data_IF_017611281053
#
_entry.id   IF_017611281053
#
_cell.length_a   1.000
_cell.length_b   1.000
_cell.length_c   1.000
_cell.angle_alpha   90.00
_cell.angle_beta   90.00
_cell.angle_gamma   90.00
#
_symmetry.space_group_name_H-M   'P 1'
#
loop_
_entity.id
_entity.type
_entity.pdbx_description
1 polymer ?
#
# COMPACT_ATOMS: atom_id res chain seq x y z
N UNK A 1 -16.56 -12.65 5.66
CA UNK A 1 -15.52 -11.77 5.89
C UNK A 1 -14.11 -11.10 5.05
N UNK A 2 -14.40 -9.87 4.16
CA UNK A 2 -13.18 -9.30 3.76
C UNK A 2 -12.15 -9.17 4.51
N UNK A 3 -10.92 -10.37 4.14
CA UNK A 3 -9.57 -9.88 5.03
C UNK A 3 -9.15 -8.91 3.88
N UNK A 4 -8.44 -7.65 5.33
CA UNK A 4 -7.81 -6.14 4.56
C UNK A 4 -6.81 -6.77 3.85
N UNK A 5 -6.41 -8.11 4.07
CA UNK A 5 -4.59 -8.32 3.16
C UNK A 5 -5.37 -9.97 2.66
N UNK A 6 -4.85 -10.11 1.30
CA UNK A 6 -5.01 -11.14 0.63
C UNK A 6 -3.83 -11.71 -0.07
N UNK A 7 -2.70 -12.51 0.10
CA UNK A 7 -1.45 -13.15 -0.45
C UNK A 7 -1.40 -14.39 -1.41
N UNK A 8 -2.96 -14.57 -1.51
CA UNK A 8 -3.21 -15.47 -2.69
C UNK A 8 -2.53 -15.33 -4.23
N UNK A 9 -2.43 -14.10 -4.56
CA UNK A 9 -1.91 -13.59 -5.79
C UNK A 9 -0.22 -13.89 -5.92
N UNK A 10 0.29 -13.23 -4.29
CA UNK A 10 1.69 -13.47 -3.96
C UNK A 10 2.31 -14.67 -3.96
N UNK A 11 0.89 -15.76 -3.51
CA UNK A 11 1.52 -17.25 -3.29
C UNK A 11 1.29 -17.70 -4.79
N UNK A 12 0.70 -17.71 -5.51
CA UNK A 12 1.03 -18.24 -6.87
C UNK A 12 2.03 -17.67 -7.61
N UNK A 13 2.52 -16.20 -7.74
CA UNK A 13 3.29 -15.55 -8.56
C UNK A 13 4.93 -15.99 -7.49
N UNK A 14 4.76 -16.43 -6.57
CA UNK A 14 6.00 -16.82 -6.20
C UNK A 14 5.84 -18.57 -6.17
N UNK A 15 5.25 -19.03 -7.06
CA UNK A 15 5.21 -20.75 -6.46
C UNK A 15 5.60 -21.22 -5.46
N UNK A 16 4.39 -20.29 -4.75
CA UNK A 16 4.60 -21.08 -3.08
C UNK A 16 5.67 -20.46 -2.25
N UNK A 17 6.57 -20.37 -2.29
CA UNK A 17 8.03 -20.02 -2.13
C UNK A 17 8.13 -18.97 -0.90
N UNK A 18 7.99 -19.84 0.01
CA UNK A 18 8.17 -19.21 1.43
C UNK A 18 9.21 -17.73 1.76
N UNK A 19 10.65 -18.42 1.10
CA UNK A 19 11.21 -17.12 1.27
C UNK A 19 11.42 -16.12 -0.07
N UNK A 20 10.38 -15.99 -1.11
CA UNK A 20 9.99 -15.21 -2.03
C UNK A 20 8.95 -14.29 -1.27
N UNK A 21 8.05 -14.63 -0.96
CA UNK A 21 6.65 -14.57 -0.09
C UNK A 21 7.67 -13.26 1.33
N UNK A 22 8.28 -14.01 1.85
CA UNK A 22 8.82 -12.83 2.71
C UNK A 22 9.19 -11.81 2.46
N UNK A 23 10.26 -11.96 1.35
CA UNK A 23 11.16 -11.01 0.94
C UNK A 23 10.11 -9.69 0.52
N UNK A 24 8.76 -10.46 -0.44
CA UNK A 24 8.07 -8.97 -0.78
C UNK A 24 7.24 -8.41 0.08
N UNK A 25 6.92 -9.04 1.18
CA UNK A 25 6.33 -8.72 2.32
C UNK A 25 7.19 -7.56 2.99
N UNK A 26 8.60 -8.18 3.47
CA UNK A 26 9.69 -7.38 3.99
C UNK A 26 9.71 -6.53 2.98
N UNK A 27 9.68 -5.89 1.65
CA UNK A 27 10.02 -4.88 0.94
C UNK A 27 8.74 -4.39 1.24
N UNK A 28 7.83 -4.69 1.21
CA UNK A 28 6.59 -3.50 0.95
C UNK A 28 6.58 -2.78 2.28
N UNK A 29 6.87 -3.68 3.94
CA UNK A 29 7.00 -3.04 5.40
C UNK A 29 8.23 -2.05 4.80
N UNK A 30 9.31 -2.36 4.21
CA UNK A 30 10.28 -1.11 4.44
C UNK A 30 10.57 -0.10 3.35
N UNK A 31 8.99 0.03 2.37
CA UNK A 31 9.10 0.82 1.69
C UNK A 31 7.56 2.02 1.49
N UNK A 32 6.60 0.98 1.56
CA UNK A 32 5.46 1.53 1.78
C UNK A 32 5.28 2.62 2.80
N UNK A 33 5.94 2.80 4.42
CA UNK A 33 5.59 3.89 5.18
C UNK A 33 6.33 5.47 4.48
N UNK A 34 7.71 5.36 3.82
CA UNK A 34 7.94 6.29 3.33
C UNK A 34 7.47 6.92 1.71
N UNK A 35 6.91 6.07 1.25
CA UNK A 35 6.35 6.39 -0.07
C UNK A 35 4.84 7.63 0.65
N UNK A 36 3.65 7.14 1.66
CA UNK A 36 2.91 7.66 2.38
C UNK A 36 3.04 9.03 2.91
N UNK A 37 4.59 8.83 3.96
CA UNK A 37 4.97 10.36 4.66
C UNK A 37 5.03 10.68 3.28
N UNK A 38 5.93 10.91 2.51
CA UNK A 38 6.30 11.87 0.89
C UNK A 38 4.51 12.06 0.59
N UNK A 39 3.62 11.07 0.50
CA UNK A 39 2.24 11.48 -0.06
C UNK A 39 1.84 12.67 0.99
N UNK A 40 1.46 12.43 2.08
CA UNK A 40 1.31 13.32 3.39
C UNK A 40 2.14 14.81 2.54
N UNK A 41 3.22 14.84 3.03
CA UNK A 41 3.95 16.28 2.58
C UNK A 41 3.63 17.13 1.22
N UNK A 42 3.74 16.01 0.28
CA UNK A 42 3.15 16.07 -1.19
C UNK A 42 1.98 17.05 -1.21
N UNK A 43 0.62 16.65 -0.29
CA UNK A 43 -0.56 17.12 -0.06
C UNK A 43 -0.54 18.51 1.07
N UNK A 44 0.00 18.55 1.83
CA UNK A 44 0.70 19.89 2.47
C UNK A 44 0.97 20.60 1.57
N UNK A 45 1.91 20.55 1.12
CA UNK A 45 2.63 21.25 -0.04
C UNK A 45 2.10 21.80 -1.44
N UNK A 46 0.92 21.39 -1.27
CA UNK A 46 0.13 21.37 -2.96
C UNK A 46 1.03 20.50 -3.84
N UNK A 47 2.08 19.48 -4.11
CA UNK A 47 2.71 19.41 -4.86
C UNK A 47 1.76 17.99 -5.33
N UNK A 48 0.87 18.28 -6.48
CA UNK A 48 0.43 17.28 -6.93
C UNK A 48 1.19 16.16 -8.31
N UNK A 49 1.70 16.88 -8.57
CA UNK A 49 2.37 15.96 -9.62
C UNK A 49 3.19 15.22 -8.63
N UNK A 50 4.28 15.20 -7.78
CA UNK A 50 4.54 14.31 -7.10
C UNK A 50 3.95 13.46 -5.65
N UNK A 51 2.23 14.02 -5.79
CA UNK A 51 1.61 13.13 -4.85
C UNK A 51 0.83 12.47 -5.60
N UNK A 52 0.47 12.63 -6.84
CA UNK A 52 0.58 11.48 -8.08
C UNK A 52 1.30 10.39 -8.40
N UNK A 53 2.51 10.88 -8.33
CA UNK A 53 3.53 9.75 -8.74
C UNK A 53 4.13 8.73 -7.61
N UNK A 54 3.70 9.36 -6.39
CA UNK A 54 3.78 8.22 -5.17
C UNK A 54 2.85 7.45 -5.14
N UNK A 55 1.57 8.01 -5.38
CA UNK A 55 0.42 6.86 -5.18
C UNK A 55 0.63 5.72 -6.15
N UNK A 56 0.82 6.33 -7.65
CA UNK A 56 1.08 5.57 -8.91
C UNK A 56 1.99 4.13 -8.29
N UNK A 57 3.17 4.70 -7.69
CA UNK A 57 4.38 3.88 -7.46
C UNK A 57 4.09 2.67 -5.91
N UNK A 58 3.01 3.46 -5.64
CA UNK A 58 2.61 2.29 -4.36
C UNK A 58 1.57 0.81 -4.60
N UNK A 59 0.93 1.50 -5.62
CA UNK A 59 -0.24 0.60 -6.69
C UNK A 59 0.27 -0.83 -6.60
N UNK A 60 1.48 -1.47 -7.69
CA UNK A 60 1.14 -2.40 -7.39
C UNK A 60 1.97 -3.12 -6.13
N UNK A 61 2.70 -2.34 -5.22
CA UNK A 61 3.20 -3.23 -3.98
C UNK A 61 1.80 -3.38 -3.32
N UNK A 62 0.89 -2.79 -3.08
CA UNK A 62 -0.36 -2.54 -2.61
C UNK A 62 -1.21 -3.79 -3.31
N UNK A 63 -0.97 -4.04 -4.84
CA UNK A 63 -1.42 -5.39 -5.44
C UNK A 63 -0.91 -6.61 -5.33
N UNK A 64 0.41 -7.01 -4.90
CA UNK A 64 1.35 -7.84 -4.48
C UNK A 64 0.78 -8.21 -2.97
N UNK A 65 0.65 -7.53 -1.95
CA UNK A 65 0.10 -8.07 -0.74
C UNK A 65 -1.27 -7.98 -0.54
N UNK A 66 -2.03 -7.76 -1.92
CA UNK A 66 -3.70 -7.99 -1.94
C UNK A 66 -4.66 -7.15 -0.96
N UNK A 67 -3.94 -5.94 -1.23
CA UNK A 67 -4.51 -4.79 -0.17
C UNK A 67 -5.14 -4.21 -1.00
N UNK A 68 -6.22 -4.69 -1.42
CA UNK A 68 -7.45 -3.98 -2.44
C UNK A 68 -8.10 -2.28 -1.89
N UNK A 69 -8.59 -2.09 -1.12
CA UNK A 69 -8.88 -1.36 -0.64
C UNK A 69 -8.16 -0.03 -0.41
N UNK A 70 -6.66 -0.43 -0.20
CA UNK A 70 -5.68 1.06 -0.60
C UNK A 70 -5.02 0.95 -1.92
N UNK A 71 -5.22 -0.40 -2.49
CA UNK A 71 -5.04 0.11 -4.21
C UNK A 71 -6.16 1.08 -4.88
N UNK A 72 -7.57 0.87 -3.98
CA UNK A 72 -8.27 1.78 -4.88
C UNK A 72 -8.27 3.12 -4.01
N UNK A 73 -8.46 3.61 -2.89
CA UNK A 73 -7.68 4.48 -2.51
C UNK A 73 -6.62 5.44 -3.11
N UNK A 74 -5.19 4.78 -3.53
CA UNK A 74 -4.25 5.49 -4.52
C UNK A 74 -4.99 5.85 -6.28
N UNK A 75 -5.82 5.32 -6.30
CA UNK A 75 -6.39 5.17 -7.86
C UNK A 75 -7.30 6.60 -7.85
N UNK A 76 -8.40 6.46 -6.29
CA UNK A 76 -9.23 7.59 -6.14
C UNK A 76 -8.46 8.85 -5.98
N UNK A 77 -6.85 9.20 -5.44
CA UNK A 77 -6.06 9.90 -5.39
C UNK A 77 -5.66 10.25 -6.75
N UNK A 78 -5.48 9.52 -7.96
CA UNK A 78 -4.79 9.72 -9.04
C UNK A 78 -6.22 10.17 -9.55
N UNK A 79 -7.27 9.46 -9.98
CA UNK A 79 -8.52 10.22 -10.66
C UNK A 79 -9.05 12.00 -10.02
N UNK A 80 -8.70 12.02 -8.54
CA UNK A 80 -9.02 13.15 -8.25
C UNK A 80 -7.89 14.27 -8.60
N UNK A 81 -7.36 13.92 -8.55
CA UNK A 81 -5.78 14.74 -9.25
C UNK A 81 -5.97 14.80 -11.11
N UNK A 82 -6.64 14.44 -11.61
CA UNK A 82 -6.78 14.57 -13.18
C UNK A 82 -7.69 15.05 -13.42
N UNK A 83 -9.01 15.23 -12.93
CA UNK A 83 -9.89 16.49 -12.50
C UNK A 83 -9.69 17.59 -12.25
N UNK A 84 -8.59 17.79 -11.51
CA UNK A 84 -8.09 18.96 -10.78
C UNK A 84 -9.55 18.96 -9.26
N UNK A 85 -9.52 17.76 -8.50
CA UNK A 85 -10.88 17.83 -7.56
C UNK A 85 -10.32 17.98 -6.67
N UNK A 86 -8.74 18.90 -6.11
CA UNK A 86 -8.47 18.79 -4.72
C UNK A 86 -9.58 18.80 -3.68
N UNK A 87 -10.29 18.76 -3.12
CA UNK A 87 -11.08 19.22 -1.95
C UNK A 87 -11.43 17.41 -1.32
N UNK A 88 -11.44 16.51 -2.07
CA UNK A 88 -11.46 15.21 -1.13
C UNK A 88 -9.93 14.50 -1.09
N UNK A 89 -8.93 14.85 -1.24
CA UNK A 89 -7.57 14.57 -1.48
C UNK A 89 -6.54 14.40 -0.23
N UNK A 90 -7.73 15.09 1.17
CA UNK A 90 -7.33 15.00 2.62
C UNK A 90 -7.72 13.89 3.07
N UNK A 91 -8.86 13.55 2.74
CA UNK A 91 -9.53 12.60 3.45
C UNK A 91 -9.11 11.34 2.62
N UNK A 92 -8.44 11.30 1.42
CA UNK A 92 -8.14 9.70 0.95
C UNK A 92 -7.08 9.65 0.95
N UNK A 93 -6.17 10.80 1.11
CA UNK A 93 -4.35 10.61 1.72
C UNK A 93 -4.66 10.09 3.01
N UNK A 94 -5.56 10.53 4.00
CA UNK A 94 -5.44 9.90 5.14
C UNK A 94 -6.30 8.71 5.30
N UNK A 95 -7.46 8.24 4.52
CA UNK A 95 -7.79 7.10 4.75
C UNK A 95 -6.70 5.88 4.42
N UNK A 96 -5.91 6.34 2.79
CA UNK A 96 -4.76 5.67 2.61
C UNK A 96 -3.71 5.30 4.02
N UNK A 97 -3.50 6.35 4.67
CA UNK A 97 -2.49 6.38 5.66
C UNK A 97 -2.92 5.22 6.59
N UNK A 98 -4.39 5.25 7.11
CA UNK A 98 -5.04 4.87 8.01
C UNK A 98 -5.15 3.05 7.80
N UNK A 99 -5.67 2.46 6.93
CA UNK A 99 -5.70 1.65 5.75
C UNK A 99 -3.88 0.74 5.78
N UNK A 100 -3.10 1.41 5.48
CA UNK A 100 -1.81 1.31 5.48
C UNK A 100 -1.19 0.28 6.62
N UNK A 101 -1.72 1.76 7.82
CA UNK A 101 -1.16 1.02 9.01
C UNK A 101 -1.77 -0.24 9.57
N UNK A 102 -3.21 -0.50 9.09
CA UNK A 102 -4.05 -1.30 9.65
C UNK A 102 -3.36 -2.52 8.93
N UNK A 103 -2.73 -2.43 7.55
CA UNK A 103 -2.45 -3.71 6.71
C UNK A 103 -0.79 -4.16 7.16
N UNK A 104 -0.37 -2.84 7.47
CA UNK A 104 0.83 -2.91 8.46
C UNK A 104 1.44 -4.01 9.19
N UNK A 105 0.56 -4.17 9.79
CA UNK A 105 0.32 -4.74 11.51
C UNK A 105 -0.12 -6.21 10.95
N UNK A 106 -1.11 -6.83 9.88
CA UNK A 106 -1.55 -7.74 9.58
C UNK A 106 -0.18 -8.46 9.09
N UNK A 107 0.76 -7.94 8.24
CA UNK A 107 1.67 -8.30 7.05
C UNK A 107 2.73 -8.53 8.22
N UNK A 108 2.68 -7.80 8.93
CA UNK A 108 4.24 -7.61 10.06
C UNK A 108 3.92 -9.71 10.97
N UNK A 109 2.87 -9.96 11.46
CA UNK A 109 2.49 -10.82 12.10
C UNK A 109 2.60 -11.95 11.14
N UNK A 110 2.10 -11.49 9.77
CA UNK A 110 2.18 -12.67 8.69
C UNK A 110 3.82 -12.95 8.61
N UNK A 111 4.67 -12.06 8.14
CA UNK A 111 5.86 -12.25 8.17
C UNK A 111 6.60 -12.78 9.44
N UNK A 112 6.34 -12.49 10.39
CA UNK A 112 7.02 -13.74 12.10
C UNK A 112 6.32 -14.52 12.04
N UNK A 113 5.53 -15.09 11.50
CA UNK A 113 4.51 -16.53 11.80
C UNK A 113 5.35 -16.93 10.60
N UNK A 114 5.72 -16.87 9.43
CA UNK A 114 6.58 -17.51 8.20
C UNK A 114 7.98 -17.53 8.83
N UNK A 115 8.56 -17.12 9.78
CA UNK A 115 9.73 -16.85 10.38
C UNK A 115 9.87 -18.30 11.26
N UNK A 116 8.61 -17.99 11.80
CA UNK A 116 8.72 -19.12 13.29
C UNK A 116 8.61 -20.91 12.98
N UNK A 117 8.48 -20.80 11.53
CA UNK A 117 7.97 -22.19 10.79
C UNK A 117 9.30 -22.55 10.18
N UNK A 118 10.56 -22.62 10.14
CA UNK A 118 11.57 -22.42 9.46
C UNK A 118 12.30 -23.30 10.73
#
# INVERSE_FOLDING_TARGET
>A
MDRLVNLSFLEKFTGGNQSKIKRYISMYLATAPDILERMKKNLDAQNWSDLGINAHSLKPQTDFMGIVTLKNKLIEIENNLKINNYERLTDLVVSAYEIHQKSALILAQILKDLSTSD
#
